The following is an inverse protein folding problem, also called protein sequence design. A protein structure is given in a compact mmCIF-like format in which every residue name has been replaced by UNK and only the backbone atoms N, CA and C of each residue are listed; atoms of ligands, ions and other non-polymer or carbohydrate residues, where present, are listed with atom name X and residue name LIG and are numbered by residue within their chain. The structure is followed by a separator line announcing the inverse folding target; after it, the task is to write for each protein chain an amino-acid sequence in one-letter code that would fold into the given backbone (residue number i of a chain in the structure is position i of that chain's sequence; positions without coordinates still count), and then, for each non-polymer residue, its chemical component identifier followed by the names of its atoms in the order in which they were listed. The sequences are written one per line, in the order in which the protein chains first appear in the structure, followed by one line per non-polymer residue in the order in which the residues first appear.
data_IF_744056820126
#
_entry.id   IF_744056820126
#
_cell.length_a   1.000
_cell.length_b   1.000
_cell.length_c   1.000
_cell.angle_alpha   90.00
_cell.angle_beta   90.00
_cell.angle_gamma   90.00
#
_symmetry.space_group_name_H-M   'P 1'
#
loop_
_entity.id
_entity.type
_entity.pdbx_description
1 polymer ?
#
# COMPACT_ATOMS: atom_id res chain seq x y z
N UNK A 1 -36.96 -52.62 -34.22
CA UNK A 1 -37.54 -51.84 -33.17
C UNK A 1 -35.86 -51.65 -31.75
N UNK A 2 -35.04 -51.37 -31.31
CA UNK A 2 -34.34 -51.42 -30.93
C UNK A 2 -34.04 -50.68 -29.72
N UNK A 3 -34.79 -51.04 -28.45
CA UNK A 3 -34.83 -49.74 -27.69
C UNK A 3 -33.53 -49.96 -26.75
N UNK A 4 -33.28 -48.22 -26.96
CA UNK A 4 -32.40 -47.77 -26.46
C UNK A 4 -32.46 -47.50 -24.33
N UNK A 5 -32.13 -48.24 -23.94
CA UNK A 5 -32.42 -48.50 -22.27
C UNK A 5 -30.92 -47.18 -22.06
N UNK A 6 -31.37 -46.08 -21.74
CA UNK A 6 -30.03 -45.15 -21.40
C UNK A 6 -29.45 -45.63 -19.56
N UNK A 7 -29.17 -45.86 -19.62
CA UNK A 7 -28.62 -46.59 -18.04
C UNK A 7 -27.90 -45.33 -17.44
N UNK A 8 -29.01 -44.61 -16.78
CA UNK A 8 -28.49 -43.43 -15.86
C UNK A 8 -27.75 -44.01 -14.50
N UNK A 9 -26.45 -43.64 -15.12
CA UNK A 9 -25.58 -43.87 -13.89
C UNK A 9 -26.07 -42.73 -12.65
N UNK A 10 -26.23 -43.34 -11.55
CA UNK A 10 -25.88 -42.45 -10.54
C UNK A 10 -25.06 -41.60 -10.35
N UNK A 11 -25.04 -40.02 -10.22
CA UNK A 11 -24.10 -39.34 -10.25
C UNK A 11 -23.96 -39.36 -8.69
N UNK A 12 -23.52 -39.99 -7.90
CA UNK A 12 -23.55 -40.06 -6.48
C UNK A 12 -22.54 -38.35 -6.34
N UNK A 13 -23.34 -37.57 -5.69
CA UNK A 13 -23.18 -36.11 -5.76
C UNK A 13 -21.99 -36.40 -4.40
N UNK A 14 -20.73 -36.70 -4.44
CA UNK A 14 -19.29 -36.82 -3.74
C UNK A 14 -19.13 -35.56 -2.99
N UNK A 15 -19.30 -34.39 -3.21
CA UNK A 15 -18.92 -33.29 -2.70
C UNK A 15 -20.23 -33.13 -1.61
N UNK A 16 -21.63 -33.10 -2.22
CA UNK A 16 -22.90 -32.91 -1.32
C UNK A 16 -22.61 -34.25 0.08
N UNK A 17 -22.02 -35.18 -0.24
CA UNK A 17 -21.92 -36.29 0.76
C UNK A 17 -21.05 -35.99 1.93
N UNK A 18 -19.85 -35.29 1.25
CA UNK A 18 -18.59 -35.17 2.40
C UNK A 18 -19.16 -33.85 2.98
N UNK A 19 -19.56 -32.57 2.13
CA UNK A 19 -19.94 -31.39 2.67
C UNK A 19 -19.44 -30.91 4.35
N UNK A 20 -20.17 -31.38 4.70
CA UNK A 20 -21.13 -31.25 6.27
C UNK A 20 -18.91 -31.69 7.09
N UNK A 21 -19.03 -33.14 6.63
CA UNK A 21 -17.36 -33.45 7.65
C UNK A 21 -16.37 -33.14 7.08
N UNK A 22 -16.14 -31.79 5.86
CA UNK A 22 -15.51 -31.21 5.18
C UNK A 22 -15.31 -29.74 6.25
N UNK A 23 -16.56 -29.37 6.16
CA UNK A 23 -17.11 -28.08 7.18
C UNK A 23 -17.07 -28.29 8.71
N UNK A 24 -16.80 -29.44 9.56
CA UNK A 24 -16.96 -29.47 10.96
C UNK A 24 -15.61 -29.76 10.92
N UNK A 25 -14.59 -30.33 10.14
CA UNK A 25 -12.98 -30.53 10.00
C UNK A 25 -12.59 -29.54 10.29
N UNK A 26 -13.12 -28.37 9.42
CA UNK A 26 -12.22 -27.36 9.17
C UNK A 26 -12.93 -26.43 10.57
N UNK A 27 -13.87 -26.75 10.83
CA UNK A 27 -14.55 -25.73 12.03
C UNK A 27 -13.97 -26.05 13.11
N UNK A 28 -13.58 -27.45 13.46
CA UNK A 28 -12.56 -28.02 14.64
C UNK A 28 -11.43 -27.67 14.79
N UNK A 29 -10.36 -27.29 13.09
CA UNK A 29 -9.48 -26.84 13.21
C UNK A 29 -9.01 -25.85 13.67
N UNK A 30 -9.91 -24.43 13.71
CA UNK A 30 -10.00 -23.11 13.92
C UNK A 30 -10.09 -22.90 15.75
N UNK A 31 -10.33 -23.73 16.39
CA UNK A 31 -10.66 -24.30 17.87
C UNK A 31 -9.00 -24.04 18.57
N UNK A 32 -8.01 -24.53 17.41
CA UNK A 32 -7.08 -24.37 17.99
C UNK A 32 -5.83 -23.23 18.80
N UNK A 33 -6.78 -21.79 18.13
CA UNK A 33 -5.99 -20.51 18.10
C UNK A 33 -5.13 -20.59 17.77
N UNK A 34 -4.94 -20.65 16.84
CA UNK A 34 -2.93 -20.29 16.31
C UNK A 34 -3.05 -18.85 15.47
N UNK A 35 -1.75 -18.81 15.78
CA UNK A 35 -1.31 -17.59 15.10
C UNK A 35 -2.28 -16.75 14.18
N UNK A 36 -2.22 -17.98 12.93
CA UNK A 36 -3.09 -17.57 11.73
C UNK A 36 -4.57 -17.67 12.00
N UNK A 37 -4.58 -17.68 12.94
CA UNK A 37 -6.54 -17.73 12.94
C UNK A 37 -6.54 -16.31 14.05
N UNK A 38 -8.02 -15.35 13.32
CA UNK A 38 -9.12 -14.20 13.68
C UNK A 38 -9.95 -14.76 13.94
N UNK A 39 -10.74 -15.08 14.30
CA UNK A 39 -12.02 -15.68 14.38
C UNK A 39 -12.90 -14.54 14.62
N UNK A 40 -12.63 -13.39 15.24
CA UNK A 40 -13.50 -12.15 15.52
C UNK A 40 -13.23 -10.89 14.33
N UNK A 41 -14.66 -11.10 13.92
CA UNK A 41 -14.17 -10.28 12.59
C UNK A 41 -14.50 -8.73 12.94
N UNK A 42 -14.33 -8.13 12.12
CA UNK A 42 -14.43 -6.29 12.16
C UNK A 42 -13.15 -5.70 13.54
N UNK A 43 -12.58 -6.64 13.95
CA UNK A 43 -11.52 -6.18 15.16
C UNK A 43 -9.79 -6.25 14.06
N UNK A 44 -9.95 -5.96 13.11
CA UNK A 44 -8.43 -5.81 12.20
C UNK A 44 -8.89 -4.79 11.16
N UNK A 45 -7.57 -4.06 10.44
CA UNK A 45 -7.75 -3.44 9.37
C UNK A 45 -8.02 -4.13 8.42
N UNK A 46 -8.70 -3.89 7.67
CA UNK A 46 -9.15 -4.42 6.63
C UNK A 46 -8.61 -3.63 4.79
N UNK A 47 -7.75 -4.64 4.82
CA UNK A 47 -6.80 -4.61 3.12
C UNK A 47 -7.69 -4.20 2.21
N UNK A 48 -8.80 -4.55 1.87
CA UNK A 48 -9.16 -4.07 0.37
C UNK A 48 -9.83 -2.45 1.13
N UNK A 49 -10.27 -2.23 2.04
CA UNK A 49 -10.66 -0.73 2.19
C UNK A 49 -9.83 0.11 2.47
N UNK A 50 -7.99 -0.40 2.86
CA UNK A 50 -6.96 0.90 2.83
C UNK A 50 -6.71 0.68 1.42
N UNK A 51 -6.74 -0.52 0.04
CA UNK A 51 -6.83 -0.50 -1.03
C UNK A 51 -7.45 0.77 -1.71
N UNK A 52 -8.64 0.72 -1.36
CA UNK A 52 -9.75 2.50 -1.49
C UNK A 52 -9.54 3.24 -1.01
N UNK A 53 -8.75 3.22 0.31
CA UNK A 53 -8.01 4.39 0.68
C UNK A 53 -7.05 4.97 -0.43
N UNK A 54 -6.43 4.20 -0.93
CA UNK A 54 -5.01 4.50 -1.95
C UNK A 54 -5.90 5.03 -3.30
N UNK A 55 -6.69 4.40 -3.99
CA UNK A 55 -7.41 4.84 -4.64
C UNK A 55 -7.75 6.02 -4.51
N UNK A 56 -8.35 6.73 -3.60
CA UNK A 56 -9.02 7.72 -3.03
C UNK A 56 -7.64 9.06 -3.07
N UNK A 57 -6.80 8.99 -2.55
CA UNK A 57 -5.47 9.60 -1.78
C UNK A 57 -5.18 9.66 -3.53
N UNK A 58 -4.78 8.80 -4.25
CA UNK A 58 -4.70 9.01 -5.85
C UNK A 58 -5.32 10.09 -6.78
N UNK A 59 -6.37 9.73 -6.46
CA UNK A 59 -7.48 11.09 -6.88
C UNK A 59 -7.20 12.36 -6.37
N UNK A 60 -7.05 12.10 -5.30
CA UNK A 60 -6.89 13.77 -4.54
C UNK A 60 -5.45 14.27 -4.75
N UNK A 61 -4.17 13.36 -5.06
CA UNK A 61 -2.84 13.33 -5.44
C UNK A 61 -2.74 14.69 -6.67
N UNK A 62 -3.72 13.46 -8.06
CA UNK A 62 -4.07 13.80 -9.25
C UNK A 62 -4.86 14.30 -9.82
N UNK A 63 -5.70 15.53 -9.46
CA UNK A 63 -6.68 15.77 -9.46
C UNK A 63 -7.12 16.01 -11.06
N UNK A 64 -8.45 15.27 -11.39
CA UNK A 64 -8.98 15.28 -13.04
C UNK A 64 -8.05 13.99 -13.75
N UNK A 65 -6.99 13.30 -13.65
CA UNK A 65 -6.65 12.51 -13.99
C UNK A 65 -7.08 11.07 -13.62
N UNK A 66 -7.80 10.85 -12.54
CA UNK A 66 -8.46 8.99 -11.76
C UNK A 66 -10.16 9.64 -12.01
N UNK A 67 -10.58 9.48 -13.07
CA UNK A 67 -12.20 9.44 -12.32
C UNK A 67 -12.51 8.48 -12.05
N UNK A 68 -13.85 8.56 -11.49
CA UNK A 68 -14.82 7.47 -11.46
C UNK A 68 -16.04 7.90 -12.61
N UNK A 69 -16.00 7.04 -13.65
CA UNK A 69 -16.99 7.07 -14.74
C UNK A 69 -18.63 6.99 -14.32
N UNK A 70 -18.75 6.40 -13.02
CA UNK A 70 -20.13 6.55 -12.51
C UNK A 70 -21.24 8.11 -12.54
N UNK A 71 -20.36 8.94 -12.52
CA UNK A 71 -20.98 10.20 -12.24
C UNK A 71 -20.70 11.14 -12.64
N UNK A 72 -21.79 12.03 -13.86
CA UNK A 72 -21.60 13.07 -14.56
C UNK A 72 -21.59 14.15 -12.82
N UNK A 73 -20.52 14.14 -12.30
CA UNK A 73 -20.48 15.45 -11.37
C UNK A 73 -20.14 16.88 -12.06
N UNK A 74 -20.83 17.96 -12.11
CA UNK A 74 -20.88 19.10 -12.74
C UNK A 74 -20.40 19.68 -12.50
N UNK A 75 -19.59 19.64 -10.73
CA UNK A 75 -19.32 20.65 -9.44
C UNK A 75 -17.68 20.09 -9.18
N UNK A 76 -16.71 20.51 -9.67
CA UNK A 76 -15.12 19.45 -9.44
C UNK A 76 -14.69 20.03 -7.96
N UNK A 77 -15.47 21.19 -7.51
CA UNK A 77 -15.28 21.24 -5.92
C UNK A 77 -15.82 20.52 -5.20
N UNK A 78 -17.26 20.00 -5.49
CA UNK A 78 -18.06 19.30 -4.22
C UNK A 78 -17.65 18.08 -4.38
N UNK A 79 -17.41 17.13 -5.26
CA UNK A 79 -16.91 16.12 -5.37
C UNK A 79 -15.61 15.57 -4.85
N UNK A 80 -14.70 16.63 -4.87
CA UNK A 80 -13.41 16.56 -4.28
C UNK A 80 -13.88 16.55 -2.63
N UNK A 81 -14.43 17.45 -1.97
CA UNK A 81 -14.89 17.28 -0.71
C UNK A 81 -15.37 16.32 -0.44
N UNK A 82 -16.21 15.25 -1.07
CA UNK A 82 -16.95 14.35 -0.35
C UNK A 82 -16.18 13.05 -1.12
N UNK A 83 -15.01 13.43 -1.90
CA UNK A 83 -13.68 11.97 -1.72
C UNK A 83 -13.19 11.97 -0.71
N UNK A 84 -12.36 13.68 0.18
CA UNK A 84 -11.74 13.86 0.94
C UNK A 84 -12.36 13.24 2.08
N UNK A 85 -13.51 13.47 2.64
CA UNK A 85 -14.23 13.26 3.67
C UNK A 85 -14.75 11.50 3.73
N UNK A 86 -15.26 11.00 2.56
CA UNK A 86 -14.90 9.61 2.48
C UNK A 86 -13.82 8.78 3.49
N UNK A 87 -12.69 9.79 2.12
CA UNK A 87 -11.43 9.11 2.48
C UNK A 87 -10.77 9.33 3.97
N UNK A 88 -11.24 10.62 4.39
CA UNK A 88 -10.87 10.50 6.23
C UNK A 88 -11.56 9.79 7.25
N UNK A 89 -12.61 9.28 7.01
CA UNK A 89 -13.02 8.67 7.65
C UNK A 89 -13.11 7.21 7.83
N UNK A 90 -13.19 7.00 6.32
CA UNK A 90 -12.11 5.70 6.37
C UNK A 90 -11.01 5.45 6.99
N UNK A 91 -10.12 6.34 6.91
CA UNK A 91 -8.52 5.92 7.12
C UNK A 91 -8.36 6.22 9.25
N UNK A 92 -9.60 7.28 9.10
CA UNK A 92 -9.69 7.04 10.71
C UNK A 92 -9.94 5.58 11.06
N UNK A 93 -11.35 4.91 11.00
CA UNK A 93 -11.41 3.94 11.28
C UNK A 93 -10.34 3.11 11.07
N UNK A 94 -10.02 2.81 10.21
CA UNK A 94 -8.60 2.12 9.74
C UNK A 94 -7.20 2.05 10.67
N UNK A 95 -7.31 3.08 10.94
CA UNK A 95 -6.07 4.02 12.02
C UNK A 95 -6.28 3.13 13.45
N UNK A 96 -7.71 3.55 13.74
CA UNK A 96 -8.83 3.04 15.55
C UNK A 96 -8.37 1.33 15.69
N UNK A 97 -8.77 0.85 14.36
CA UNK A 97 -8.26 -0.50 14.39
C UNK A 97 -7.06 -1.25 14.12
N UNK A 98 -5.93 -0.10 13.75
CA UNK A 98 -4.48 -0.91 13.76
C UNK A 98 -3.62 -0.26 14.71
N UNK A 99 -4.15 1.26 15.62
CA UNK A 99 -3.59 0.90 17.05
C UNK A 99 -3.46 -0.10 18.26
N UNK A 100 -4.81 -0.92 17.90
CA UNK A 100 -4.14 -2.25 18.82
C UNK A 100 -3.52 -2.89 18.47
N UNK A 101 -2.70 -2.76 17.27
CA UNK A 101 -1.58 -3.49 17.28
C UNK A 101 -0.13 -3.40 17.87
N UNK A 102 -0.07 -1.69 17.97
CA UNK A 102 1.01 -0.77 18.77
C UNK A 102 0.96 -1.63 20.31
N UNK A 103 2.50 -1.67 20.95
CA UNK A 103 2.20 -2.04 22.05
C UNK A 103 2.22 -0.72 22.55
N UNK A 104 2.52 0.63 22.21
CA UNK A 104 2.29 1.80 22.80
C UNK A 104 0.63 1.63 23.10
N UNK A 105 -0.37 1.09 22.99
CA UNK A 105 -1.50 1.03 23.17
C UNK A 105 -2.32 -0.19 23.25
N UNK A 106 -1.23 -1.13 24.37
CA UNK A 106 -1.82 -1.81 24.72
C UNK A 106 -2.76 -2.37 25.71
N UNK A 107 -3.05 -1.32 26.75
CA UNK A 107 -3.44 -1.21 27.79
C UNK A 107 -4.64 0.45 27.22
N UNK A 108 -4.66 0.84 26.50
CA UNK A 108 -5.33 2.08 25.69
C UNK A 108 -6.98 1.21 25.54
N UNK A 109 -7.61 2.13 26.08
CA UNK A 109 -9.37 1.79 26.06
C UNK A 109 -9.72 2.31 24.99
N UNK A 110 -11.17 1.89 24.16
CA UNK A 110 -11.81 2.45 22.75
C UNK A 110 -11.58 3.63 22.79
N UNK A 111 -12.12 4.60 23.81
CA UNK A 111 -11.91 6.16 23.52
C UNK A 111 -11.10 6.68 23.80
N UNK A 112 -9.90 6.23 24.26
CA UNK A 112 -8.71 6.44 23.83
C UNK A 112 -8.13 6.35 22.61
N UNK A 113 -8.42 5.42 22.07
CA UNK A 113 -7.53 4.83 20.94
C UNK A 113 -8.42 5.87 19.59
N UNK A 114 -10.07 5.77 19.79
CA UNK A 114 -10.59 6.53 19.03
C UNK A 114 -10.04 8.14 18.80
N UNK A 115 -9.90 9.00 20.00
CA UNK A 115 -9.04 10.29 19.59
C UNK A 115 -7.77 10.44 19.39
N UNK A 116 -7.46 9.57 19.62
CA UNK A 116 -5.46 8.99 19.05
C UNK A 116 -6.04 9.22 17.42
N UNK A 117 -6.72 7.85 16.85
CA UNK A 117 -7.04 7.67 15.67
C UNK A 117 -7.63 9.20 14.94
N UNK A 118 -8.45 9.85 15.19
CA UNK A 118 -8.68 11.13 14.79
C UNK A 118 -7.35 12.30 14.81
N UNK A 119 -6.64 12.30 16.01
CA UNK A 119 -5.35 13.22 15.79
C UNK A 119 -4.51 12.60 14.52
N UNK A 120 -4.06 11.18 14.04
CA UNK A 120 -3.11 11.02 13.70
C UNK A 120 -4.21 11.12 12.44
N UNK A 121 -5.16 10.83 11.94
CA UNK A 121 -5.95 10.64 11.06
C UNK A 121 -6.12 12.54 10.21
N UNK A 122 -6.10 13.40 10.99
CA UNK A 122 -5.94 15.14 10.52
C UNK A 122 -4.57 15.40 10.60
N UNK A 123 -3.56 14.75 11.32
CA UNK A 123 -2.16 15.17 11.18
C UNK A 123 -1.57 14.49 9.61
N UNK A 124 -2.00 13.43 9.54
CA UNK A 124 -1.83 12.87 7.91
C UNK A 124 -2.27 14.23 6.71
N UNK A 125 -3.72 14.03 6.80
CA UNK A 125 -3.90 15.15 6.19
C UNK A 125 -3.50 16.33 5.53
N UNK A 126 -3.11 17.06 6.92
CA UNK A 126 -2.47 18.41 7.03
C UNK A 126 -1.23 18.06 6.42
N UNK A 127 -0.17 16.76 5.94
CA UNK A 127 1.17 16.49 5.31
C UNK A 127 0.73 16.35 3.54
N UNK A 128 -0.77 16.08 3.37
CA UNK A 128 -1.13 16.02 1.80
C UNK A 128 -0.30 17.38 1.11
N UNK A 129 -0.38 18.45 0.99
CA UNK A 129 -0.08 19.97 0.52
C UNK A 129 1.79 19.70 0.03
N UNK A 130 2.23 19.36 1.25
CA UNK A 130 3.52 18.44 0.94
C UNK A 130 4.40 17.40 0.01
N UNK A 131 3.08 16.43 0.44
CA UNK A 131 3.38 15.34 -0.57
C UNK A 131 3.32 15.36 -1.81
N UNK A 132 2.10 16.58 -2.23
CA UNK A 132 2.19 16.96 -3.52
C UNK A 132 2.79 17.47 -4.11
N UNK A 133 3.68 18.36 -3.20
CA UNK A 133 4.92 19.59 -3.94
C UNK A 133 6.35 18.88 -4.37
N UNK A 134 6.10 17.08 -3.57
CA UNK A 134 7.49 16.54 -3.81
C UNK A 134 7.31 15.22 -4.73
N UNK A 135 5.81 15.15 -5.10
CA UNK A 135 5.72 14.38 -6.50
C UNK A 135 5.14 15.27 -7.85
N UNK A 136 5.37 16.90 -7.92
CA UNK A 136 5.57 17.62 -8.44
C UNK A 136 6.80 17.46 -9.09
N UNK A 137 7.47 17.18 -8.20
CA UNK A 137 9.15 17.42 -8.54
C UNK A 137 10.02 15.91 -9.13
N UNK A 138 9.16 15.03 -8.35
CA UNK A 138 8.97 13.89 -9.21
C UNK A 138 8.41 13.47 -10.49
N UNK A 139 7.81 13.99 -10.85
CA UNK A 139 6.82 13.76 -12.18
C UNK A 139 7.92 14.64 -13.08
N UNK A 140 8.64 15.78 -12.88
CA UNK A 140 9.28 16.92 -13.40
C UNK A 140 10.40 15.61 -13.74
N UNK A 141 11.16 15.07 -12.87
CA UNK A 141 12.17 13.92 -12.48
C UNK A 141 12.19 13.10 -14.12
N UNK A 142 11.17 12.33 -13.97
CA UNK A 142 10.56 11.18 -14.74
C UNK A 142 10.24 12.15 -16.05
N UNK A 143 9.73 13.15 -16.28
CA UNK A 143 9.66 14.01 -17.66
C UNK A 143 10.97 14.09 -17.99
N UNK A 144 11.89 15.06 -17.68
CA UNK A 144 13.20 15.29 -18.03
C UNK A 144 14.04 13.74 -17.97
N UNK A 145 14.37 12.80 -17.64
CA UNK A 145 15.19 11.66 -17.32
C UNK A 145 14.84 10.70 -18.22
N UNK A 146 13.25 10.53 -18.92
CA UNK A 146 13.45 9.52 -19.85
C UNK A 146 12.74 10.63 -21.03
N UNK A 147 13.91 9.98 -22.53
CA UNK A 147 13.68 10.70 -23.30
C UNK A 147 12.74 10.19 -24.24
N UNK A 148 11.31 8.94 -24.41
CA UNK A 148 10.55 8.47 -24.33
C UNK A 148 9.45 8.98 -23.92
N UNK A 149 9.69 9.82 -22.61
CA UNK A 149 8.22 10.42 -22.37
C UNK A 149 7.51 11.34 -23.06
N UNK A 150 6.08 11.32 -23.89
CA UNK A 150 5.73 12.26 -24.43
C UNK A 150 5.40 13.45 -24.13
N UNK A 151 4.71 13.33 -22.91
CA UNK A 151 4.37 14.58 -21.75
C UNK A 151 3.97 13.97 -20.02
N UNK A 152 3.93 14.75 -19.50
CA UNK A 152 3.97 14.58 -18.47
C UNK A 152 2.71 13.96 -17.82
N UNK A 153 1.80 14.10 -18.96
CA UNK A 153 0.04 13.36 -18.17
C UNK A 153 -0.05 11.77 -18.89
N UNK A 154 0.96 11.60 -19.53
CA UNK A 154 1.53 9.92 -20.33
C UNK A 154 2.24 9.54 -18.82
N UNK A 155 3.37 10.42 -17.89
CA UNK A 155 4.24 9.82 -17.51
C UNK A 155 3.36 9.58 -15.88
N UNK A 156 1.90 10.46 -15.47
CA UNK A 156 0.88 10.52 -14.52
C UNK A 156 -0.05 9.02 -15.00
N UNK A 157 -0.50 8.84 -16.42
CA UNK A 157 -1.55 8.00 -16.51
C UNK A 157 -0.88 6.63 -16.69
N UNK A 158 0.74 6.29 -16.63
CA UNK A 158 1.28 5.04 -17.44
C UNK A 158 2.38 4.65 -16.69
N UNK A 159 3.21 5.32 -16.22
CA UNK A 159 4.43 5.05 -15.37
C UNK A 159 4.34 4.41 -14.00
N UNK A 160 4.63 3.32 -13.98
CA UNK A 160 4.81 2.85 -12.52
C UNK A 160 5.87 2.76 -11.28
N UNK A 161 6.71 3.47 -11.86
CA UNK A 161 7.75 4.20 -10.70
C UNK A 161 7.30 5.42 -10.11
N UNK A 162 6.17 6.06 -11.12
CA UNK A 162 5.74 7.60 -10.13
C UNK A 162 4.73 6.98 -9.52
N UNK A 163 3.71 5.84 -9.88
CA UNK A 163 2.62 5.37 -9.20
C UNK A 163 3.19 4.42 -7.65
N UNK A 164 4.46 3.77 -8.20
CA UNK A 164 5.01 3.02 -6.72
C UNK A 164 5.31 4.73 -5.49
N UNK A 165 6.22 5.46 -6.03
CA UNK A 165 6.82 6.61 -5.23
C UNK A 165 5.78 7.25 -4.78
N UNK A 166 4.23 7.65 -5.28
CA UNK A 166 3.47 8.26 -4.74
C UNK A 166 2.79 7.67 -3.55
N UNK A 167 2.38 6.28 -3.89
CA UNK A 167 2.07 5.59 -2.77
C UNK A 167 2.91 5.37 -1.81
N UNK A 168 4.29 5.28 -1.24
CA UNK A 168 5.12 5.09 -0.75
C UNK A 168 5.67 6.82 0.08
N UNK A 169 5.75 8.18 -0.72
CA UNK A 169 5.24 9.54 -0.13
C UNK A 169 3.97 9.14 0.91
N UNK A 170 2.82 9.13 0.49
CA UNK A 170 2.15 8.77 1.30
C UNK A 170 1.90 7.78 2.98
N UNK A 171 2.86 6.89 2.29
CA UNK A 171 2.58 5.59 3.29
C UNK A 171 3.92 6.03 4.57
N UNK A 172 4.96 6.89 3.88
CA UNK A 172 5.97 7.59 4.99
C UNK A 172 5.45 8.22 5.62
N UNK A 173 4.66 9.16 5.63
CA UNK A 173 4.03 10.36 6.53
C UNK A 173 3.07 9.83 7.50
N UNK A 174 2.53 8.24 7.33
CA UNK A 174 1.55 7.55 8.30
C UNK A 174 3.05 6.96 8.68
N UNK A 175 4.02 6.32 8.51
CA UNK A 175 4.86 5.80 9.22
C UNK A 175 5.51 6.96 9.98
N UNK A 176 5.54 7.98 10.04
CA UNK A 176 6.31 8.95 10.57
C UNK A 176 5.50 9.08 11.84
N UNK A 177 4.54 9.38 11.37
CA UNK A 177 3.04 9.29 12.79
C UNK A 177 3.19 8.33 13.56
N UNK A 178 3.73 7.44 13.24
CA UNK A 178 4.13 5.79 14.23
C UNK A 178 2.48 5.01 14.25
N UNK A 179 2.12 5.18 12.87
CA UNK A 179 0.83 4.40 12.76
C UNK A 179 0.89 3.10 12.31
N UNK A 180 0.88 1.81 12.93
CA UNK A 180 0.54 0.45 13.16
C UNK A 180 0.26 -0.11 11.47
N UNK A 181 0.98 -1.11 11.13
CA UNK A 181 0.56 -2.16 9.80
C UNK A 181 0.39 -1.12 8.76
N UNK A 182 -0.76 -0.09 8.78
CA UNK A 182 -1.03 0.44 7.41
C UNK A 182 -0.52 0.92 6.64
N UNK A 183 1.11 1.90 7.10
CA UNK A 183 2.16 1.86 5.74
C UNK A 183 2.66 0.91 4.85
N UNK A 184 2.88 -0.43 5.93
CA UNK A 184 3.16 -1.52 5.00
C UNK A 184 2.40 -2.12 4.02
N UNK A 185 0.91 -1.79 4.81
CA UNK A 185 0.21 -2.45 3.53
C UNK A 185 -0.13 -1.29 2.16
N UNK A 186 0.03 -0.40 2.28
CA UNK A 186 0.10 0.57 1.16
C UNK A 186 0.95 -0.21 0.50
N UNK A 187 2.50 -0.53 1.24
CA UNK A 187 4.36 -0.25 0.11
C UNK A 187 3.89 -1.78 -0.22
N UNK A 188 2.95 -2.62 0.43
CA UNK A 188 3.10 -3.56 -0.38
C UNK A 188 1.76 -4.56 -1.71
N UNK A 189 1.16 -3.00 -1.15
CA UNK A 189 -0.28 -3.30 -2.51
C UNK A 189 0.71 -2.57 -3.77
N UNK A 190 1.47 -1.60 -3.42
CA UNK A 190 2.57 -0.66 -4.88
C UNK A 190 3.45 -2.04 -5.14
N UNK A 191 4.24 -2.58 -4.26
CA UNK A 191 4.97 -3.45 -5.01
C UNK A 191 4.10 -4.89 -5.74
N UNK A 192 2.85 -5.37 -5.17
CA UNK A 192 1.98 -6.32 -5.99
C UNK A 192 1.77 -5.75 -7.27
N UNK A 193 1.61 -4.30 -7.45
CA UNK A 193 0.86 -3.75 -9.15
C UNK A 193 2.14 -3.21 -9.55
N UNK A 194 3.34 -2.83 -8.98
CA UNK A 194 4.32 -2.16 -10.17
C UNK A 194 5.64 -2.93 -9.90
N UNK A 195 5.82 -4.08 -9.34
CA UNK A 195 7.40 -4.88 -8.83
C UNK A 195 8.03 -4.38 -8.04
N UNK A 196 7.77 -2.62 -7.76
CA UNK A 196 8.60 -1.97 -7.21
C UNK A 196 8.73 -2.09 -5.36
N UNK A 197 9.50 -2.73 -4.57
CA UNK A 197 9.49 -2.77 -3.30
C UNK A 197 10.13 -1.42 -2.40
N UNK A 198 9.65 -0.77 -2.04
CA UNK A 198 9.80 0.69 -1.21
C UNK A 198 9.30 0.57 0.36
N UNK A 199 10.32 0.23 1.30
CA UNK A 199 9.42 0.38 2.77
C UNK A 199 8.90 1.87 2.83
N UNK A 200 8.37 1.37 3.76
CA UNK A 200 7.72 2.94 3.95
C UNK A 200 8.40 3.71 5.44
N UNK A 201 9.79 3.30 5.81
CA UNK A 201 10.40 4.03 6.21
C UNK A 201 11.57 4.40 5.79
N UNK A 202 11.89 4.25 4.66
CA UNK A 202 13.03 4.77 3.31
C UNK A 202 12.65 6.40 3.62
N UNK A 203 13.66 7.05 3.50
CA UNK A 203 13.80 8.40 3.47
C UNK A 203 14.48 9.04 1.84
N UNK A 204 13.13 9.70 1.27
CA UNK A 204 13.86 9.69 -0.48
C UNK A 204 13.52 11.55 -0.72
N UNK A 205 14.15 12.05 -0.94
CA UNK A 205 14.51 13.57 -1.35
C UNK A 205 13.77 13.67 -2.64
N UNK A 206 13.70 15.09 -2.92
CA UNK A 206 13.14 16.00 -3.88
C UNK A 206 13.68 15.10 -4.97
N UNK A 207 12.69 15.18 -6.70
CA UNK A 207 13.32 15.10 -7.83
C UNK A 207 13.73 13.46 -7.73
N UNK A 208 13.21 12.45 -7.25
CA UNK A 208 13.47 11.05 -7.29
C UNK A 208 12.85 10.60 -8.64
N UNK A 209 13.33 9.83 -9.40
CA UNK A 209 12.66 9.18 -10.29
C UNK A 209 13.24 7.68 -10.69
N UNK A 210 11.92 6.60 -11.18
CA UNK A 210 12.70 5.38 -10.88
C UNK A 210 12.25 5.20 -12.58
N UNK A 211 13.15 4.84 -13.24
CA UNK A 211 13.00 4.18 -14.59
C UNK A 211 12.90 3.02 -14.56
N UNK A 212 11.66 2.24 -15.93
CA UNK A 212 11.38 0.73 -15.69
C UNK A 212 10.53 0.20 -14.34
N UNK A 213 11.72 0.06 -13.63
CA UNK A 213 11.49 -0.05 -12.05
C UNK A 213 11.08 -1.70 -11.55
N UNK A 214 11.26 -2.29 -12.27
CA UNK A 214 10.52 -3.95 -11.99
C UNK A 214 11.84 -4.67 -11.12
N UNK A 215 11.79 -4.93 -10.02
CA UNK A 215 12.78 -5.86 -8.78
C UNK A 215 13.40 -4.67 -8.48
N UNK A 216 13.19 -3.52 -8.38
CA UNK A 216 13.43 -2.50 -7.23
C UNK A 216 13.56 -3.00 -5.88
N UNK A 217 14.27 -2.90 -4.77
CA UNK A 217 13.90 -3.02 -3.71
C UNK A 217 15.04 -2.07 -2.59
N UNK A 218 13.87 -1.07 -1.77
CA UNK A 218 14.48 -0.06 -0.80
C UNK A 218 14.30 -0.35 0.24
N UNK A 219 15.25 -0.64 1.17
CA UNK A 219 15.08 -1.25 2.47
C UNK A 219 14.62 -0.25 3.32
N UNK A 220 14.18 -0.30 4.57
CA UNK A 220 13.69 0.23 5.97
C UNK A 220 14.16 1.84 6.19
N UNK A 221 15.83 1.38 6.56
CA UNK A 221 16.42 2.74 6.83
C UNK A 221 17.52 3.65 5.87
N UNK A 222 17.34 2.89 4.40
CA UNK A 222 17.48 3.70 3.37
C UNK A 222 17.46 5.20 3.44
N UNK A 223 18.42 6.00 2.96
CA UNK A 223 18.80 7.16 2.91
C UNK A 223 18.77 7.52 1.44
N UNK A 224 18.02 8.16 0.58
CA UNK A 224 18.15 8.80 -0.47
C UNK A 224 18.26 10.42 -0.69
N UNK A 225 18.93 11.28 -1.25
CA UNK A 225 19.36 12.33 -1.40
C UNK A 225 18.18 12.78 -2.65
N UNK A 226 18.64 14.28 -2.99
CA UNK A 226 18.14 14.63 -4.31
C UNK A 226 18.73 14.09 -5.48
N UNK A 227 17.71 14.38 -6.28
CA UNK A 227 17.93 14.23 -7.54
C UNK A 227 18.47 13.34 -8.35
N UNK A 228 18.05 11.95 -7.60
CA UNK A 228 18.40 10.47 -7.50
C UNK A 228 17.90 9.52 -8.57
N UNK A 229 18.58 9.11 -9.55
CA UNK A 229 17.63 8.37 -10.47
C UNK A 229 17.60 6.85 -10.31
N UNK A 230 16.78 5.51 -10.63
CA UNK A 230 17.27 4.25 -10.33
C UNK A 230 16.54 3.90 -11.24
N UNK A 231 17.38 2.87 -12.18
CA UNK A 231 16.62 1.59 -12.91
C UNK A 231 16.41 0.32 -12.11
N UNK A 232 15.72 -0.82 -13.30
CA UNK A 232 15.11 -1.99 -12.79
C UNK A 232 16.23 -2.26 -12.25
N UNK A 233 16.08 -3.56 -11.04
CA UNK A 233 16.79 -4.59 -10.52
C UNK A 233 17.76 -3.97 -9.69
N UNK A 234 17.58 -2.79 -9.31
CA UNK A 234 18.79 -1.79 -8.28
C UNK A 234 18.22 -2.81 -6.85
N UNK A 235 19.00 -2.74 -5.68
CA UNK A 235 18.45 -3.45 -4.66
C UNK A 235 19.52 -2.98 -3.61
N UNK A 236 18.37 -1.83 -2.73
CA UNK A 236 19.42 -0.60 -1.80
C UNK A 236 19.27 -1.64 -0.58
N UNK A 237 19.33 -2.99 -0.18
CA UNK A 237 19.20 -3.45 0.72
C UNK A 237 20.11 -3.61 2.14
N UNK A 238 20.13 -4.44 2.94
CA UNK A 238 20.71 -4.71 4.22
C UNK A 238 22.18 -5.86 3.78
N UNK A 239 23.35 -5.56 3.98
CA UNK A 239 24.37 -6.51 4.01
C UNK A 239 24.23 -7.64 4.86
N UNK A 240 23.49 -7.68 5.80
CA UNK A 240 23.11 -8.87 6.69
C UNK A 240 21.95 -8.46 7.65
N UNK A 241 21.24 -9.69 7.14
CA UNK A 241 20.14 -9.76 8.00
C UNK A 241 19.93 -11.13 9.03
N UNK A 242 21.08 -11.53 9.37
CA UNK A 242 21.12 -12.56 10.33
C UNK A 242 21.19 -12.36 12.43
N UNK A 243 20.80 -10.87 12.64
CA UNK A 243 20.40 -10.22 13.76
C UNK A 243 18.59 -10.60 13.90
N UNK A 244 18.05 -11.01 12.56
CA UNK A 244 16.42 -10.70 12.46
C UNK A 244 15.82 -9.89 13.22
N UNK A 245 14.98 -9.64 14.34
CA UNK A 245 14.10 -8.49 15.33
C UNK A 245 15.30 -7.79 15.87
N UNK A 246 16.44 -8.03 16.10
CA UNK A 246 17.36 -7.61 16.85
C UNK A 246 18.03 -6.34 15.88
N UNK A 247 17.51 -6.56 14.95
CA UNK A 247 17.66 -5.63 14.37
C UNK A 247 17.11 -4.23 13.70
N UNK A 248 15.54 -4.48 14.04
CA UNK A 248 14.46 -3.48 14.25
C UNK A 248 15.25 -1.95 14.64
N UNK A 249 14.59 -0.79 13.67
CA UNK A 249 14.77 0.11 14.37
C UNK A 249 16.74 0.47 13.98
N UNK A 250 17.16 -0.11 13.61
CA UNK A 250 18.98 -0.07 13.42
C UNK A 250 19.10 0.21 11.95
N UNK A 251 20.03 1.22 11.84
CA UNK A 251 20.73 1.77 10.26
C UNK A 251 21.35 0.79 9.75
N UNK A 252 20.70 -0.02 9.07
CA UNK A 252 21.58 -1.23 7.98
C UNK A 252 21.18 -1.00 6.57
N UNK A 253 20.40 -0.05 5.86
CA UNK A 253 20.59 -0.28 4.58
C UNK A 253 21.28 1.17 3.99
N UNK A 254 21.48 1.21 2.67
CA UNK A 254 22.35 2.41 2.46
C UNK A 254 21.95 3.44 2.26
N UNK A 255 23.10 4.73 2.61
CA UNK A 255 22.45 5.93 2.18
C UNK A 255 22.96 6.20 0.86
N UNK A 256 22.46 7.05 -0.10
CA UNK A 256 22.67 7.22 -1.31
C UNK A 256 22.64 8.94 -1.33
N UNK A 257 23.64 9.65 -1.52
CA UNK A 257 24.07 11.32 -2.23
C UNK A 257 22.83 12.04 -3.25
N UNK A 258 22.91 13.06 -3.19
CA UNK A 258 22.30 13.75 -4.49
C UNK A 258 23.00 13.39 -5.30
N UNK A 259 22.32 13.61 -6.52
CA UNK A 259 22.95 13.65 -8.24
C UNK A 259 23.39 12.54 -8.13
N UNK A 260 22.61 11.26 -7.87
CA UNK A 260 23.13 9.95 -8.38
C UNK A 260 22.11 9.01 -8.86
N UNK A 261 23.30 8.50 -10.40
CA UNK A 261 22.34 7.56 -10.70
C UNK A 261 22.87 5.90 -10.79
N UNK A 262 21.78 5.20 -10.28
CA UNK A 262 22.30 3.72 -10.41
C UNK A 262 21.78 2.78 -11.24
N UNK A 263 22.58 2.34 -12.23
CA UNK A 263 22.18 1.65 -13.29
C UNK A 263 21.44 0.44 -12.87
N UNK A 264 20.93 -0.36 -13.86
CA UNK A 264 20.06 -1.65 -13.82
C UNK A 264 21.29 -2.52 -12.94
N UNK A 265 20.55 -3.56 -12.16
CA UNK A 265 21.00 -5.03 -11.22
C UNK A 265 21.98 -4.50 -10.52
N UNK A 266 22.33 -2.96 -9.91
CA UNK A 266 23.47 -2.51 -8.89
C UNK A 266 22.84 -2.89 -7.23
#
# INVERSE_FOLDING_TARGET
MISYTEARIPMDNIIENNVNDIVDTILNDYTHDRSIDKMKLFTQPDRYVIIKIIENLMKIMYPGYFRDTSHKIYIMENSTRVLIEDTLFRLNKQIELALKYSPDYENADDCELHVEAQRLTVAFFHTLPKVRALLETDLQAAFDGDPAAYSKEEVILSYPGLQAITINRLAHELFLLNVPLIPRIMTEYAHSTTGIDIHPGATIGEYFFIDHGTGIVVGETTTIGKNVKIYQGVTLGALSTRGGQKLQGKKRHPTIGDNVTIYAGA
#
